data_IF_051795553926
#
_entry.id   IF_051795553926
#
_cell.length_a   1.000
_cell.length_b   1.000
_cell.length_c   1.000
_cell.angle_alpha   90.00
_cell.angle_beta   90.00
_cell.angle_gamma   90.00
#
_symmetry.space_group_name_H-M   'P 1'
#
loop_
_entity.id
_entity.type
_entity.pdbx_description
1 polymer ?
#
# COMPACT_ATOMS: atom_id res chain seq x y z
N UNK A 1 -19.47 14.71 8.39
CA UNK A 1 -19.73 16.42 8.16
C UNK A 1 -19.50 16.51 6.52
N UNK A 2 -20.24 17.50 6.28
CA UNK A 2 -20.67 17.84 4.67
C UNK A 2 -19.19 19.09 4.69
N UNK A 3 -18.46 18.54 3.77
CA UNK A 3 -17.33 20.13 3.26
C UNK A 3 -17.58 20.35 1.63
N UNK A 4 -17.80 21.52 0.89
CA UNK A 4 -17.05 21.75 0.17
C UNK A 4 -16.19 21.74 -0.48
N UNK A 5 -15.67 22.14 -1.31
CA UNK A 5 -14.15 21.75 -2.33
C UNK A 5 -14.26 23.06 -1.92
N UNK A 6 -14.93 24.45 -2.22
CA UNK A 6 -14.74 25.50 -2.54
C UNK A 6 -14.38 25.80 -0.56
N UNK A 7 -15.37 24.83 0.38
CA UNK A 7 -14.62 25.06 1.78
C UNK A 7 -13.23 25.28 1.65
N UNK A 8 -12.55 23.99 1.60
CA UNK A 8 -10.98 23.37 1.40
C UNK A 8 -10.23 24.91 1.22
N UNK A 9 -10.75 25.62 -0.04
CA UNK A 9 -10.06 26.29 -1.04
C UNK A 9 -10.13 27.88 0.25
N UNK A 10 -11.07 27.87 0.32
CA UNK A 10 -11.33 29.33 1.25
C UNK A 10 -10.19 29.34 2.50
N UNK A 11 -10.51 28.14 2.87
CA UNK A 11 -9.53 27.84 4.22
C UNK A 11 -8.03 28.07 4.06
N UNK A 12 -7.75 26.96 2.58
CA UNK A 12 -6.18 26.90 2.06
C UNK A 12 -6.08 29.13 2.06
N UNK A 13 -6.74 29.42 1.07
CA UNK A 13 -6.53 30.67 0.69
C UNK A 13 -6.37 31.85 1.86
N UNK A 14 -6.98 31.38 3.20
CA UNK A 14 -6.94 32.02 4.38
C UNK A 14 -5.56 31.44 5.00
N UNK A 15 -5.24 30.60 5.02
CA UNK A 15 -3.92 29.97 5.91
C UNK A 15 -2.93 29.87 5.20
N UNK A 16 -2.20 30.99 4.08
CA UNK A 16 -0.88 30.18 3.25
C UNK A 16 0.46 30.02 4.19
N UNK A 17 0.07 29.88 5.18
CA UNK A 17 1.73 29.45 6.46
C UNK A 17 0.73 27.61 6.77
N UNK A 18 0.00 27.40 6.12
CA UNK A 18 -0.16 25.83 7.14
C UNK A 18 0.27 25.33 6.65
N UNK A 19 1.33 24.33 7.47
CA UNK A 19 1.74 23.09 6.82
C UNK A 19 1.38 21.33 7.09
N UNK A 20 0.22 21.61 7.00
CA UNK A 20 -0.54 19.90 7.28
C UNK A 20 -2.15 20.70 7.19
N UNK A 21 -3.05 19.80 6.09
CA UNK A 21 -4.06 19.58 6.25
C UNK A 21 -4.35 18.37 6.87
N UNK A 22 -5.75 17.93 7.21
CA UNK A 22 -6.32 16.90 7.13
C UNK A 22 -7.54 17.06 7.14
N UNK A 23 -8.25 16.10 6.20
CA UNK A 23 -9.99 16.00 6.42
C UNK A 23 -10.01 14.68 6.77
N UNK A 24 -11.27 13.99 7.00
CA UNK A 24 -11.20 12.42 7.77
C UNK A 24 -12.53 12.44 7.57
N UNK A 25 -13.52 11.52 7.42
CA UNK A 25 -14.73 10.90 7.11
C UNK A 25 -16.06 12.51 7.15
N UNK A 26 -15.26 12.72 6.12
CA UNK A 26 -16.32 13.81 5.23
C UNK A 26 -16.57 13.66 4.22
N UNK A 27 -17.84 14.24 3.99
CA UNK A 27 -19.03 14.38 2.64
C UNK A 27 -18.23 15.65 1.95
N UNK A 28 -17.44 15.08 1.25
CA UNK A 28 -17.12 16.19 -0.11
C UNK A 28 -17.83 16.54 -1.02
N UNK A 29 -18.59 17.55 -1.14
CA UNK A 29 -19.72 17.91 -2.26
C UNK A 29 -19.40 18.24 -3.36
N UNK A 30 -18.01 19.08 -3.72
CA UNK A 30 -17.99 19.06 -4.87
C UNK A 30 -16.36 18.72 -4.74
N UNK A 31 -16.21 19.42 -6.25
CA UNK A 31 -13.93 19.34 -6.63
C UNK A 31 -13.12 19.78 -5.60
N UNK A 32 -12.12 18.83 -5.37
CA UNK A 32 -10.88 19.35 -4.44
C UNK A 32 -10.25 20.21 -4.90
N UNK A 33 -9.90 21.53 -4.42
CA UNK A 33 -9.03 22.35 -5.38
C UNK A 33 -7.66 22.53 -4.32
N UNK A 34 -6.71 21.86 -4.03
CA UNK A 34 -5.58 21.79 -3.44
C UNK A 34 -4.45 23.16 -3.73
N UNK A 35 -4.79 24.19 -4.07
CA UNK A 35 -4.08 24.89 -5.07
C UNK A 35 -3.61 26.15 -4.40
N UNK A 36 -2.32 26.88 -4.41
CA UNK A 36 -2.02 27.87 -4.34
C UNK A 36 -0.04 27.97 -4.23
N UNK A 37 0.14 28.93 -4.65
CA UNK A 37 1.43 29.13 -5.35
C UNK A 37 2.53 29.87 -3.85
N UNK A 38 1.64 30.47 -3.05
CA UNK A 38 2.48 30.73 -1.42
C UNK A 38 1.91 30.05 -0.57
N UNK A 39 1.65 28.40 -0.77
CA UNK A 39 0.92 27.21 0.06
C UNK A 39 1.91 26.90 0.45
N UNK A 40 2.40 26.75 1.76
CA UNK A 40 3.29 26.04 2.49
C UNK A 40 3.29 24.75 3.04
N UNK A 41 1.72 23.95 2.63
CA UNK A 41 1.62 22.98 2.63
C UNK A 41 2.39 22.01 2.29
N UNK A 42 2.80 20.97 3.37
CA UNK A 42 3.65 20.04 3.66
C UNK A 42 3.22 18.80 3.59
N UNK A 43 1.74 18.49 4.59
CA UNK A 43 1.06 17.17 4.10
C UNK A 43 0.12 17.47 3.77
N UNK A 44 -0.99 16.80 3.04
CA UNK A 44 -1.96 16.74 2.97
C UNK A 44 -2.69 15.24 2.45
N UNK A 45 -3.79 14.77 3.70
CA UNK A 45 -4.47 13.99 4.49
C UNK A 45 -6.05 14.02 3.98
N UNK A 46 -6.51 13.76 2.97
CA UNK A 46 -7.83 12.98 2.91
C UNK A 46 -8.44 11.54 2.96
N UNK A 47 -8.88 10.84 4.09
CA UNK A 47 -9.07 9.66 4.94
C UNK A 47 -10.76 9.38 4.80
N UNK A 48 -10.93 8.23 4.52
CA UNK A 48 -12.73 8.18 4.32
C UNK A 48 -13.49 9.27 4.03
N UNK A 49 -13.23 9.88 3.28
CA UNK A 49 -13.56 10.90 2.58
C UNK A 49 -14.94 10.51 1.55
N UNK A 50 -16.13 10.48 1.62
CA UNK A 50 -17.01 10.55 0.32
C UNK A 50 -16.75 11.34 -0.27
N UNK A 51 -16.76 11.22 -1.85
CA UNK A 51 -17.02 12.05 -3.01
C UNK A 51 -18.75 12.22 -3.79
N UNK A 52 -19.21 13.36 -4.02
CA UNK A 52 -20.49 13.23 -4.18
C UNK A 52 -20.92 12.62 -5.31
N UNK A 53 -19.82 12.28 -6.42
CA UNK A 53 -19.60 11.69 -8.16
C UNK A 53 -18.95 10.89 -7.87
N UNK A 54 -19.06 9.94 -9.02
CA UNK A 54 -17.87 9.09 -9.83
C UNK A 54 -17.21 10.50 -10.68
N UNK A 55 -17.59 11.30 -10.79
CA UNK A 55 -16.83 12.52 -12.17
C UNK A 55 -15.97 13.15 -11.30
N UNK A 56 -16.32 13.37 -9.60
CA UNK A 56 -15.23 14.73 -9.12
C UNK A 56 -13.69 14.34 -8.80
N UNK A 57 -13.22 15.62 -9.03
CA UNK A 57 -11.90 15.38 -9.43
C UNK A 57 -10.90 16.30 -8.01
N UNK A 58 -10.22 15.36 -7.62
CA UNK A 58 -9.24 16.06 -6.74
C UNK A 58 -8.05 16.63 -7.34
N UNK A 59 -7.91 17.78 -7.30
CA UNK A 59 -6.52 18.79 -7.80
C UNK A 59 -5.70 19.08 -7.21
N UNK A 60 -4.37 18.95 -6.90
CA UNK A 60 -3.31 18.88 -5.92
C UNK A 60 -2.26 19.94 -6.84
N UNK A 61 -1.98 20.82 -6.46
CA UNK A 61 -1.10 21.98 -6.84
C UNK A 61 -0.51 22.75 -5.66
N UNK A 62 0.44 22.13 -4.95
CA UNK A 62 1.25 22.62 -3.50
C UNK A 62 2.43 22.81 -3.90
N UNK A 63 3.48 23.80 -3.80
CA UNK A 63 4.82 23.74 -3.90
C UNK A 63 5.90 22.87 -3.39
N UNK A 64 4.90 23.07 -1.75
CA UNK A 64 6.07 22.42 -0.72
C UNK A 64 5.42 21.21 -0.23
N UNK A 65 4.36 20.50 -1.24
CA UNK A 65 3.85 19.45 -0.74
C UNK A 65 4.79 18.24 -0.96
N UNK A 66 5.18 17.43 0.19
CA UNK A 66 5.90 16.57 0.60
C UNK A 66 5.30 15.18 0.78
N UNK A 67 4.39 15.19 1.56
CA UNK A 67 3.79 13.98 1.61
C UNK A 67 2.01 14.08 1.46
N UNK A 68 1.92 13.12 0.69
CA UNK A 68 -0.09 13.16 0.01
C UNK A 68 -0.35 11.46 0.88
N UNK A 69 -1.50 11.44 1.64
CA UNK A 69 -2.34 10.40 1.53
C UNK A 69 -4.14 10.33 1.36
N UNK A 70 -4.11 9.84 0.03
CA UNK A 70 -5.54 9.53 -0.54
C UNK A 70 -6.50 8.37 -0.03
N UNK A 71 -7.66 8.57 0.91
CA UNK A 71 -8.37 7.58 0.91
C UNK A 71 -9.71 7.84 1.00
N UNK A 72 -9.88 8.64 -0.29
CA UNK A 72 -11.31 8.93 -1.07
C UNK A 72 -11.20 8.19 -2.07
N UNK A 73 -12.48 8.04 -2.44
CA UNK A 73 -13.03 7.39 -3.89
C UNK A 73 -12.96 8.02 -4.82
N UNK A 74 -12.35 8.96 -5.75
CA UNK A 74 -12.42 10.17 -6.69
C UNK A 74 -12.33 9.51 -7.68
N UNK A 75 -13.08 9.85 -8.45
CA UNK A 75 -13.21 9.39 -10.20
C UNK A 75 -11.28 10.06 -10.69
N UNK A 76 -11.41 11.26 -10.29
CA UNK A 76 -9.96 11.47 -10.85
C UNK A 76 -9.12 12.25 -9.96
N UNK A 77 -7.86 11.85 -9.79
CA UNK A 77 -6.78 12.93 -8.98
C UNK A 77 -5.80 12.94 -10.03
N UNK A 78 -5.69 14.27 -9.64
CA UNK A 78 -4.48 15.29 -10.41
C UNK A 78 -3.32 15.70 -9.57
N UNK A 79 -2.23 15.92 -9.85
CA UNK A 79 -0.67 17.12 -9.65
C UNK A 79 -0.53 17.37 -10.83
N UNK A 80 -0.23 18.48 -10.68
CA UNK A 80 0.45 19.78 -11.66
C UNK A 80 1.82 20.20 -10.73
N UNK A 81 1.53 20.61 -9.80
CA UNK A 81 2.75 21.23 -9.39
C UNK A 81 3.07 20.74 -8.00
N UNK A 82 4.16 20.15 -7.99
CA UNK A 82 4.06 19.24 -6.73
C UNK A 82 5.93 19.14 -6.34
N UNK A 83 6.79 19.60 -6.82
CA UNK A 83 8.31 19.24 -7.29
C UNK A 83 8.78 18.50 -5.96
N UNK A 84 7.71 18.32 -4.94
CA UNK A 84 9.28 18.10 -3.44
C UNK A 84 8.20 17.06 -2.94
N UNK A 85 6.78 16.34 -3.62
CA UNK A 85 6.08 15.19 -3.08
C UNK A 85 7.12 13.69 -3.05
N UNK A 86 7.07 13.67 -2.43
CA UNK A 86 8.14 12.20 -2.16
C UNK A 86 7.55 10.89 -1.31
N UNK A 87 6.48 11.12 -0.72
CA UNK A 87 5.94 10.38 -0.07
C UNK A 87 4.38 9.72 -0.68
N UNK A 88 4.27 9.10 -0.82
CA UNK A 88 2.40 8.99 -1.47
C UNK A 88 1.97 7.65 -0.60
N UNK A 89 0.61 7.65 -0.31
CA UNK A 89 0.02 6.05 0.09
C UNK A 89 -1.81 6.72 -0.32
N UNK A 90 -1.83 5.83 -1.04
CA UNK A 90 -3.24 5.32 -1.62
C UNK A 90 -4.14 4.56 -1.36
N UNK A 91 -5.37 4.78 -0.76
CA UNK A 91 -6.39 3.62 -0.46
C UNK A 91 -6.75 3.48 -1.99
N UNK A 92 -7.06 2.86 -2.06
CA UNK A 92 -8.01 1.82 -3.65
C UNK A 92 -7.26 2.20 -5.54
N UNK A 93 -8.01 2.97 -5.28
CA UNK A 93 -7.49 1.95 -7.70
C UNK A 93 -6.29 3.22 -7.74
N UNK A 94 -5.73 4.48 -7.13
CA UNK A 94 -5.24 5.08 -7.81
C UNK A 94 -4.04 4.68 -8.00
N UNK A 95 -3.50 4.02 -8.04
CA UNK A 95 -2.61 3.28 -8.39
C UNK A 95 -1.63 3.82 -10.26
N UNK A 96 -2.84 3.89 -10.85
CA UNK A 96 -2.73 4.00 -12.25
C UNK A 96 -2.91 5.84 -12.20
N UNK A 97 -3.15 6.68 -11.38
CA UNK A 97 -3.58 7.94 -11.46
C UNK A 97 -2.52 8.86 -10.95
N UNK A 98 -1.15 7.93 -10.85
CA UNK A 98 0.19 8.74 -10.41
C UNK A 98 1.29 8.39 -11.84
N UNK A 99 0.87 8.74 -12.85
CA UNK A 99 2.08 8.69 -13.60
C UNK A 99 2.61 10.18 -13.88
N UNK A 100 2.01 11.24 -13.43
CA UNK A 100 2.96 12.75 -13.42
C UNK A 100 3.94 12.73 -11.94
N UNK A 101 3.82 11.83 -10.86
CA UNK A 101 4.33 12.03 -9.83
C UNK A 101 5.58 10.56 -9.60
N UNK A 102 6.00 9.74 -10.77
CA UNK A 102 6.82 8.74 -10.46
C UNK A 102 7.88 8.72 -10.78
N UNK A 103 8.56 9.62 -11.37
CA UNK A 103 10.12 9.99 -11.13
C UNK A 103 10.62 10.39 -9.98
N UNK A 104 9.69 11.35 -9.08
CA UNK A 104 9.98 11.82 -7.59
C UNK A 104 9.78 10.82 -6.72
N UNK A 105 8.95 10.20 -6.77
CA UNK A 105 8.23 8.88 -5.17
C UNK A 105 9.89 8.65 -4.76
N UNK A 106 9.99 8.24 -3.36
CA UNK A 106 10.60 7.50 -2.86
C UNK A 106 10.38 6.53 -2.09
N UNK A 107 9.14 6.81 -1.16
CA UNK A 107 7.56 5.68 -0.78
C UNK A 107 6.46 5.87 -1.64
N UNK A 108 6.27 4.74 -1.39
CA UNK A 108 4.87 4.59 -2.22
C UNK A 108 3.94 3.62 -1.07
N UNK A 109 2.77 3.58 -0.79
CA UNK A 109 1.74 2.88 0.22
C UNK A 109 0.56 2.29 -0.88
N UNK A 110 0.25 1.59 -1.12
CA UNK A 110 -1.12 1.32 -1.82
C UNK A 110 -2.05 0.30 -0.94
N UNK A 111 -3.12 0.88 -0.82
CA UNK A 111 -4.35 -0.35 0.13
C UNK A 111 -5.17 -0.99 -0.94
N UNK A 112 -4.99 -2.06 -1.35
CA UNK A 112 -5.66 -2.63 -2.62
C UNK A 112 -6.38 -3.92 -2.08
N UNK A 113 -7.98 -3.68 -2.30
CA UNK A 113 -9.19 -4.98 -2.27
C UNK A 113 -8.78 -6.35 -3.30
N UNK A 114 -8.35 -6.19 -4.47
CA UNK A 114 -7.69 -6.99 -5.75
C UNK A 114 -6.47 -6.68 -6.06
N UNK A 115 -5.04 -7.50 -6.28
CA UNK A 115 -4.45 -7.01 -6.88
C UNK A 115 -4.75 -7.83 -8.26
N UNK A 116 -5.10 -8.68 -8.60
CA UNK A 116 -5.79 -8.61 -10.11
C UNK A 116 -5.62 -7.55 -11.04
N UNK A 117 -6.93 -6.88 -10.63
CA UNK A 117 -6.89 -5.48 -10.85
C UNK A 117 -5.93 -4.27 -11.04
N UNK A 118 -4.44 -4.55 -10.48
CA UNK A 118 -3.55 -4.09 -10.53
C UNK A 118 -2.39 -4.73 -11.59
N UNK A 119 -2.29 -5.54 -11.59
CA UNK A 119 -1.90 -6.69 -12.55
C UNK A 119 -2.42 -6.19 -14.22
N UNK A 120 -3.49 -5.99 -14.38
CA UNK A 120 -4.45 -5.69 -15.47
C UNK A 120 -3.97 -4.84 -16.35
N UNK A 121 -3.24 -3.88 -16.00
CA UNK A 121 -3.51 -2.45 -16.44
C UNK A 121 -1.79 -1.65 -16.14
N UNK A 122 -1.02 -2.68 -16.14
CA UNK A 122 0.48 -2.13 -16.15
C UNK A 122 0.88 -0.97 -14.87
N UNK A 123 1.37 -1.65 -14.63
CA UNK A 123 2.42 -0.60 -13.14
C UNK A 123 3.23 0.30 -13.88
N UNK A 124 3.20 1.62 -13.69
CA UNK A 124 3.76 2.78 -14.14
C UNK A 124 5.81 2.37 -13.44
N UNK A 125 6.42 2.59 -14.60
CA UNK A 125 7.67 2.57 -13.89
C UNK A 125 7.92 4.09 -13.27
N UNK A 126 8.98 3.52 -11.93
CA UNK A 126 8.78 4.35 -10.41
C UNK A 126 10.79 4.68 -10.51
N UNK A 127 11.54 4.62 -11.06
CA UNK A 127 13.10 5.01 -11.39
C UNK A 127 13.48 5.12 -9.96
N UNK A 128 12.67 6.22 -9.15
CA UNK A 128 13.50 6.82 -7.82
C UNK A 128 13.15 6.06 -6.80
N UNK A 129 11.90 5.24 -6.54
CA UNK A 129 11.14 4.38 -5.64
C UNK A 129 12.16 3.92 -5.01
N UNK A 130 12.36 3.58 -3.63
CA UNK A 130 13.16 3.09 -2.54
C UNK A 130 12.29 2.09 -1.63
N UNK A 131 10.79 2.62 -1.00
CA UNK A 131 10.20 1.50 -0.62
C UNK A 131 8.51 1.64 -0.80
N UNK A 132 8.30 0.18 -1.00
CA UNK A 132 6.91 -0.03 -1.84
C UNK A 132 6.38 -0.87 -0.77
N UNK A 133 4.66 -0.48 -0.16
CA UNK A 133 4.53 -1.05 0.75
C UNK A 133 2.94 -1.55 0.55
N UNK A 134 2.55 -2.78 0.06
CA UNK A 134 0.92 -3.33 -0.41
C UNK A 134 0.12 -3.75 0.44
N UNK A 135 -1.01 -2.86 1.03
CA UNK A 135 -1.63 -3.22 2.13
C UNK A 135 -2.85 -4.28 1.64
N UNK A 136 -2.79 -5.29 1.40
CA UNK A 136 -4.25 -6.31 1.29
C UNK A 136 -5.22 -7.03 2.21
N UNK A 137 -6.27 -6.67 2.05
CA UNK A 137 -7.58 -7.39 2.66
C UNK A 137 -8.02 -8.36 1.94
N UNK A 138 -7.63 -8.70 0.84
CA UNK A 138 -8.08 -9.88 0.07
C UNK A 138 -7.46 -11.52 1.12
N UNK A 139 -8.41 -11.82 0.86
CA UNK A 139 -8.25 -13.60 1.78
C UNK A 139 -7.49 -14.66 1.16
N UNK A 140 -6.05 -14.73 2.09
CA UNK A 140 -4.87 -15.63 1.64
C UNK A 140 -5.16 -16.77 0.39
N UNK A 141 -4.93 -16.14 -1.07
CA UNK A 141 -4.97 -17.01 -1.93
C UNK A 141 -3.68 -17.49 -2.68
N UNK A 142 -3.36 -18.80 -2.80
CA UNK A 142 -2.11 -19.11 -3.29
C UNK A 142 -1.33 -18.42 -4.84
N UNK A 143 -0.39 -17.79 -4.42
CA UNK A 143 -0.21 -17.00 -6.30
C UNK A 143 -0.09 -15.54 -6.14
N UNK A 144 -0.78 -15.00 -5.02
CA UNK A 144 -0.71 -13.25 -4.86
C UNK A 144 1.18 -12.61 -4.94
N UNK A 145 1.94 -13.54 -4.71
CA UNK A 145 2.92 -12.99 -4.81
C UNK A 145 3.88 -13.01 -6.38
N UNK A 146 3.14 -13.27 -7.17
CA UNK A 146 3.70 -13.64 -8.91
C UNK A 146 3.79 -12.70 -9.10
N UNK A 147 2.67 -12.24 -9.21
CA UNK A 147 1.81 -10.57 -9.72
C UNK A 147 2.57 -9.01 -9.06
N UNK A 148 3.12 -9.93 -8.05
CA UNK A 148 3.77 -8.56 -7.21
C UNK A 148 5.30 -8.27 -7.89
N UNK A 149 5.68 -9.33 -8.15
CA UNK A 149 7.35 -9.53 -9.24
C UNK A 149 6.93 -8.15 -10.33
N UNK A 150 5.91 -8.29 -10.69
CA UNK A 150 6.09 -7.32 -12.04
C UNK A 150 6.05 -5.64 -11.41
N UNK A 151 5.55 -5.25 -10.14
CA UNK A 151 5.92 -4.26 -9.55
C UNK A 151 6.83 -3.88 -8.98
N UNK A 152 7.39 -4.59 -8.52
CA UNK A 152 9.11 -4.34 -7.57
C UNK A 152 9.94 -4.62 -9.20
N UNK A 153 9.44 -5.04 -10.64
CA UNK A 153 10.47 -4.89 -11.82
C UNK A 153 10.05 -3.28 -12.10
N UNK A 154 9.25 -2.80 -12.05
CA UNK A 154 8.90 -1.35 -12.62
C UNK A 154 10.10 -0.49 -11.37
N UNK A 155 10.26 -0.99 -10.29
CA UNK A 155 11.16 0.15 -9.39
C UNK A 155 12.72 -0.79 -9.40
N UNK A 156 13.17 -0.02 -10.11
CA UNK A 156 15.09 -0.73 -10.81
C UNK A 156 15.62 -0.07 -9.21
N UNK A 157 15.18 1.15 -8.28
CA UNK A 157 16.13 1.49 -7.36
C UNK A 157 15.22 0.84 -6.13
N UNK A 158 14.38 0.29 -5.84
CA UNK A 158 13.59 -0.56 -4.93
C UNK A 158 14.48 -0.93 -3.88
N UNK A 159 14.85 -0.86 -2.78
CA UNK A 159 15.58 -1.28 -1.47
C UNK A 159 14.56 -1.77 -0.13
N UNK A 160 13.05 -2.02 -0.37
CA UNK A 160 12.23 -2.34 0.70
C UNK A 160 11.10 -2.98 -0.03
N UNK A 161 10.40 -3.91 -0.07
CA UNK A 161 9.17 -4.15 -0.38
C UNK A 161 9.11 -4.74 0.87
N UNK A 162 7.56 -4.44 1.22
CA UNK A 162 6.43 -4.61 2.27
C UNK A 162 4.95 -4.87 1.94
N UNK A 163 4.60 -6.47 2.15
CA UNK A 163 3.25 -6.89 1.81
C UNK A 163 3.03 -6.81 3.41
N UNK A 164 1.78 -6.00 3.59
CA UNK A 164 0.95 -6.17 5.07
C UNK A 164 -0.32 -7.13 4.29
N UNK A 165 -0.89 -7.98 5.44
CA UNK A 165 -1.89 -8.40 5.39
C UNK A 165 -2.98 -7.57 6.29
N UNK A 166 -4.10 -7.55 5.73
CA UNK A 166 -5.03 -6.56 6.89
C UNK A 166 -6.03 -7.48 7.49
N UNK A 167 -5.91 -7.88 8.71
CA UNK A 167 -6.81 -8.58 9.36
C UNK A 167 -8.38 -8.60 9.35
N UNK A 168 -8.74 -9.61 8.80
CA UNK A 168 -10.37 -9.66 8.53
C UNK A 168 -10.74 -10.95 9.60
N UNK A 169 -9.87 -11.94 10.57
CA UNK A 169 -10.24 -12.83 11.42
C UNK A 169 -10.54 -12.43 12.93
N UNK A 170 -11.80 -11.59 12.78
CA UNK A 170 -12.43 -11.09 13.88
C UNK A 170 -13.53 -12.21 14.12
N UNK A 171 -14.04 -12.94 13.63
CA UNK A 171 -15.41 -13.36 13.67
C UNK A 171 -15.61 -15.35 13.76
N UNK A 172 -13.75 -15.81 13.27
CA UNK A 172 -14.50 -17.21 13.02
C UNK A 172 -13.79 -17.99 13.76
N UNK A 173 -14.43 -19.12 14.86
CA UNK A 173 -14.82 -20.02 15.52
C UNK A 173 -13.04 -20.73 15.19
N UNK A 174 -12.17 -21.23 16.84
CA UNK A 174 -11.09 -21.69 16.75
C UNK A 174 -11.16 -23.30 16.44
N UNK A 175 -12.32 -23.96 15.81
CA UNK A 175 -12.21 -25.50 15.73
C UNK A 175 -11.08 -26.18 14.62
N UNK A 176 -10.33 -25.45 14.02
CA UNK A 176 -9.27 -25.86 13.53
C UNK A 176 -8.38 -25.40 13.30
N UNK A 177 -7.00 -26.15 13.64
CA UNK A 177 -5.45 -25.25 13.61
C UNK A 177 -5.36 -24.93 12.15
N UNK A 178 -5.29 -23.49 11.66
CA UNK A 178 -5.21 -23.13 10.25
C UNK A 178 -3.62 -22.79 9.69
N UNK A 179 -3.15 -23.24 8.36
CA UNK A 179 -1.74 -22.92 7.78
C UNK A 179 -1.31 -21.22 8.51
N UNK A 180 0.05 -21.58 8.98
CA UNK A 180 0.58 -20.75 9.41
C UNK A 180 0.72 -19.22 8.28
N UNK A 181 0.90 -19.54 7.42
CA UNK A 181 0.82 -18.78 6.26
C UNK A 181 -0.44 -17.67 6.09
N UNK A 182 -1.78 -18.12 6.80
CA UNK A 182 -3.12 -17.44 6.98
C UNK A 182 -2.69 -16.51 8.12
N UNK A 183 -1.84 -16.98 8.74
CA UNK A 183 -1.75 -15.96 10.21
C UNK A 183 -0.82 -14.62 9.74
N UNK A 184 -0.13 -14.52 8.78
CA UNK A 184 1.03 -13.78 8.25
C UNK A 184 0.37 -12.06 8.31
N UNK A 185 1.18 -11.44 9.32
CA UNK A 185 0.87 -10.28 9.10
C UNK A 185 1.48 -9.31 7.91
N UNK A 186 2.81 -9.69 7.75
CA UNK A 186 3.92 -8.44 7.41
C UNK A 186 4.56 -9.64 6.91
N UNK A 187 5.09 -9.84 5.53
CA UNK A 187 5.98 -10.19 4.40
C UNK A 187 6.89 -8.69 4.16
N UNK A 188 8.08 -8.56 4.44
CA UNK A 188 9.36 -7.36 4.49
C UNK A 188 10.50 -8.38 3.56
N UNK A 189 10.75 -7.63 2.13
CA UNK A 189 12.19 -7.52 1.93
C UNK A 189 12.71 -6.63 2.09
N UNK A 190 14.29 -6.96 1.75
CA UNK A 190 14.83 -6.05 2.08
C UNK A 190 16.18 -6.11 0.94
N UNK A 191 16.77 -5.64 0.32
CA UNK A 191 17.84 -5.85 -0.77
C UNK A 191 18.59 -4.46 -1.22
N UNK A 192 19.93 -4.68 -1.89
CA UNK A 192 20.20 -3.55 -2.84
C UNK A 192 19.64 -2.98 -3.85
N UNK A 193 18.75 -3.54 -4.89
CA UNK A 193 18.19 -3.36 -5.80
C UNK A 193 16.92 -4.67 -5.88
N UNK A 194 15.92 -3.91 -6.80
CA UNK A 194 14.51 -4.64 -6.93
C UNK A 194 15.34 -6.04 -7.22
N UNK A 195 16.08 -6.28 -8.27
CA UNK A 195 16.72 -7.84 -8.37
C UNK A 195 16.98 -8.73 -7.09
N UNK A 196 17.76 -8.38 -6.27
CA UNK A 196 17.74 -8.87 -4.96
C UNK A 196 16.61 -9.63 -4.20
N UNK A 197 15.67 -8.08 -4.48
CA UNK A 197 14.47 -8.55 -3.57
C UNK A 197 13.37 -9.91 -4.33
N UNK A 198 13.64 -9.57 -5.47
CA UNK A 198 13.25 -10.65 -6.96
C UNK A 198 13.67 -11.71 -6.22
N UNK A 199 14.66 -12.18 -6.24
CA UNK A 199 15.58 -13.44 -6.38
C UNK A 199 14.90 -14.28 -4.87
N UNK A 200 14.87 -13.44 -3.64
CA UNK A 200 14.80 -13.15 -2.19
C UNK A 200 13.24 -13.94 -2.24
N UNK A 201 12.24 -12.86 -3.31
CA UNK A 201 10.54 -13.51 -3.01
C UNK A 201 10.52 -14.83 -3.89
N UNK A 202 11.77 -14.96 -5.46
CA UNK A 202 11.30 -16.18 -5.63
C UNK A 202 11.47 -17.39 -5.09
N UNK A 203 12.74 -17.27 -4.26
CA UNK A 203 13.45 -18.39 -3.56
C UNK A 203 11.90 -18.70 -2.58
N UNK A 204 11.15 -17.63 -1.84
CA UNK A 204 10.58 -17.97 -0.81
C UNK A 204 8.90 -18.76 -1.43
N UNK A 205 8.79 -17.87 -2.61
CA UNK A 205 7.70 -18.62 -3.46
C UNK A 205 8.18 -19.99 -4.02
N UNK A 206 8.83 -20.96 -4.42
CA UNK A 206 9.52 -22.08 -4.49
C UNK A 206 9.43 -22.77 -3.25
N UNK A 207 9.94 -22.29 -2.23
CA UNK A 207 9.92 -22.91 -0.75
C UNK A 207 8.23 -23.18 -0.10
N UNK A 208 7.50 -22.05 -0.62
CA UNK A 208 6.57 -22.07 0.16
C UNK A 208 5.56 -23.11 -0.76
N UNK A 209 5.83 -23.53 -2.74
CA UNK A 209 5.34 -24.12 -3.60
C UNK A 209 5.88 -25.60 -3.23
N UNK A 210 6.87 -25.97 -2.48
CA UNK A 210 7.38 -27.36 -1.72
C UNK A 210 6.29 -27.62 -0.82
N UNK A 211 5.56 -26.70 -0.06
CA UNK A 211 4.40 -27.05 1.00
C UNK A 211 2.92 -27.13 0.66
N UNK A 212 2.78 -27.01 -1.37
CA UNK A 212 1.60 -26.66 -1.77
C UNK A 212 0.12 -27.16 -1.17
N UNK A 213 0.40 -28.17 -0.17
CA UNK A 213 -0.34 -28.69 0.62
C UNK A 213 -1.10 -28.16 1.51
N UNK A 214 -0.76 -27.08 1.46
CA UNK A 214 -1.91 -26.47 2.70
C UNK A 214 -3.33 -26.10 2.40
N UNK A 215 -3.52 -27.49 3.25
CA UNK A 215 -5.23 -27.47 3.63
C UNK A 215 -5.72 -26.46 4.37
N UNK A 216 -6.61 -25.83 3.77
CA UNK A 216 -7.11 -24.18 5.17
C UNK A 216 -7.54 -24.99 6.54
N UNK A 217 -7.54 -26.53 6.89
CA UNK A 217 -7.50 -26.92 7.91
C UNK A 217 -6.23 -27.86 7.88
N UNK A 218 -5.44 -27.70 9.32
CA UNK A 218 -4.32 -28.76 8.85
C UNK A 218 -4.63 -29.54 10.54
N UNK A 219 -2.99 -30.72 10.93
CA UNK A 219 -3.03 -31.15 11.98
C UNK A 219 -2.22 -30.79 12.59
N UNK A 220 -2.05 -30.93 14.06
CA UNK A 220 -1.40 -30.07 14.84
C UNK A 220 0.18 -30.06 14.58
N UNK A 221 0.42 -31.55 14.13
CA UNK A 221 1.59 -31.99 13.36
C UNK A 221 2.05 -31.22 12.57
N UNK A 222 1.51 -30.71 11.03
CA UNK A 222 1.68 -30.28 10.24
C UNK A 222 1.70 -28.70 10.48
N UNK A 223 0.73 -28.17 11.24
CA UNK A 223 1.32 -26.77 11.36
C UNK A 223 2.33 -26.75 12.26
N UNK A 224 2.84 -27.57 13.17
CA UNK A 224 4.34 -27.48 13.93
C UNK A 224 5.57 -27.48 12.72
N UNK A 225 5.54 -28.66 12.02
CA UNK A 225 6.41 -28.95 10.63
C UNK A 225 6.57 -27.40 9.75
N UNK A 226 5.23 -26.69 9.53
CA UNK A 226 5.09 -25.80 9.30
C UNK A 226 5.67 -24.69 9.49
N UNK A 227 5.38 -24.28 10.84
CA UNK A 227 6.28 -23.42 12.05
C UNK A 227 7.58 -23.25 11.74
N UNK A 228 8.23 -24.41 11.88
CA UNK A 228 9.46 -25.09 12.13
C UNK A 228 9.78 -24.66 10.65
N UNK A 229 9.72 -24.95 9.48
CA UNK A 229 10.01 -24.45 8.54
C UNK A 229 10.26 -23.07 8.36
N UNK A 230 9.46 -22.41 8.53
CA UNK A 230 8.92 -20.81 8.36
C UNK A 230 10.03 -20.10 9.33
N UNK A 231 10.69 -21.19 10.15
CA UNK A 231 11.55 -20.65 11.41
C UNK A 231 13.17 -20.91 10.45
N UNK A 232 13.17 -21.92 10.12
CA UNK A 232 14.28 -21.94 9.25
C UNK A 232 14.56 -20.94 8.32
N UNK A 233 13.29 -20.51 7.23
CA UNK A 233 13.26 -19.81 5.74
C UNK A 233 14.22 -18.53 6.68
N UNK A 234 13.29 -18.13 7.47
CA UNK A 234 13.53 -16.73 9.09
C UNK A 234 15.19 -16.92 9.23
N UNK A 235 15.65 -17.88 9.83
CA UNK A 235 17.36 -17.77 9.82
C UNK A 235 18.08 -17.71 8.72
N UNK A 236 18.08 -18.67 7.73
CA UNK A 236 18.69 -18.54 6.62
C UNK A 236 18.69 -16.92 5.85
N UNK A 237 17.66 -16.29 5.98
CA UNK A 237 17.53 -14.97 4.80
C UNK A 237 17.44 -13.61 6.47
N UNK A 238 17.79 -13.99 7.02
CA UNK A 238 17.68 -12.96 8.70
C UNK A 238 17.82 -11.21 8.13
N UNK A 239 18.58 -11.39 7.72
CA UNK A 239 19.07 -9.52 6.96
C UNK A 239 18.00 -8.81 5.85
N UNK A 240 17.41 -9.99 5.22
CA UNK A 240 17.23 -9.34 3.82
C UNK A 240 15.76 -9.96 3.78
N UNK A 241 14.68 -10.49 4.77
CA UNK A 241 13.95 -10.92 5.04
C UNK A 241 13.41 -10.48 6.39
N UNK A 242 12.00 -10.26 6.20
CA UNK A 242 11.55 -10.49 7.65
C UNK A 242 10.16 -11.48 7.61
N UNK A 243 9.55 -12.10 8.62
CA UNK A 243 8.05 -12.30 8.33
C UNK A 243 7.14 -12.03 10.01
N UNK A 244 6.59 -11.44 10.34
CA UNK A 244 5.47 -10.99 11.27
C UNK A 244 4.17 -11.91 10.94
N UNK A 245 3.23 -12.17 12.54
CA UNK A 245 2.62 -12.84 12.31
C UNK A 245 1.47 -12.07 12.88
N UNK A 246 0.16 -12.44 12.64
CA UNK A 246 -0.94 -11.78 13.79
C UNK A 246 -0.91 -12.21 15.35
N UNK A 247 -1.26 -11.76 16.27
CA UNK A 247 -1.44 -12.01 17.85
C UNK A 247 -2.21 -12.41 18.02
N UNK A 248 -2.42 -13.79 18.32
CA UNK A 248 -3.59 -14.68 18.91
C UNK A 248 -3.75 -14.09 19.96
N UNK A 249 -4.45 -13.37 20.18
CA UNK A 249 -5.39 -12.87 21.58
C UNK A 249 -5.92 -14.47 22.64
N UNK A 250 -4.63 -14.19 23.40
CA UNK A 250 -5.86 -15.20 24.23
C UNK A 250 -6.83 -14.78 25.35
#
# INVERSE_FOLDING_TARGET
MKVSGEDISLFLRNCPLLRKLTVISSNLTSDVHVCGQTLMLEYLQLHHCVLSSESSLINISAPHLSEVKIGASPGQLWFKNVPKLVVATFLHHFAFQVSCITSQLHKLTLSVSYTESILANSFPQMPNLKELIIRDSSLYKHGYLVGVTSMIKACPRLQKFKFKFLDKFKDETPEAERCPHQRLEILEFRGSSASNIIQSMTYICDEFQKYNTCAPVMSEAEVQAHRDHLKQLKAKLSNQFRLCFFKVKC
#
